data_IF_464731011652
#
_entry.id   IF_464731011652
#
_cell.length_a   1.000
_cell.length_b   1.000
_cell.length_c   1.000
_cell.angle_alpha   90.00
_cell.angle_beta   90.00
_cell.angle_gamma   90.00
#
_symmetry.space_group_name_H-M   'P 1'
#
loop_
_entity.id
_entity.type
_entity.pdbx_description
1 polymer ?
#
# COMPACT_ATOMS: atom_id res chain seq x y z
N UNK A 1 -0.76 -8.97 34.29
CA UNK A 1 -1.86 -8.07 34.70
C UNK A 1 -3.19 -8.22 33.80
N UNK A 2 -4.96 -8.38 34.33
CA UNK A 2 -5.65 -8.49 33.63
C UNK A 2 -6.35 -7.18 33.42
N UNK A 3 -7.37 -7.48 32.04
CA UNK A 3 -7.52 -5.68 32.02
C UNK A 3 -8.44 -5.28 32.92
N UNK A 4 -9.13 -5.77 34.14
CA UNK A 4 -9.90 -5.09 34.96
C UNK A 4 -8.51 -4.28 36.06
N UNK A 5 -7.63 -5.03 36.31
CA UNK A 5 -5.78 -4.35 36.75
C UNK A 5 -5.75 -3.00 35.96
N UNK A 6 -5.57 -3.42 34.84
CA UNK A 6 -5.21 -1.98 34.48
C UNK A 6 -5.77 -0.99 34.24
N UNK A 7 -7.18 -1.35 33.46
CA UNK A 7 -8.27 -0.12 34.15
C UNK A 7 -8.49 0.53 35.25
N UNK A 8 -8.08 -0.17 36.45
CA UNK A 8 -8.83 0.47 37.84
C UNK A 8 -8.43 1.93 38.01
N UNK A 9 -9.31 2.76 37.70
CA UNK A 9 -9.09 4.13 38.44
C UNK A 9 -8.46 4.55 36.58
N UNK A 10 -8.52 4.27 35.54
CA UNK A 10 -8.29 4.91 34.21
C UNK A 10 -9.38 5.45 33.72
N UNK A 11 -9.85 4.03 33.34
CA UNK A 11 -10.67 3.86 32.37
C UNK A 11 -11.73 2.72 32.69
N UNK A 12 -12.99 2.57 31.44
CA UNK A 12 -13.72 1.06 32.55
C UNK A 12 -12.87 0.02 30.87
N UNK A 13 -13.66 -1.30 31.43
CA UNK A 13 -12.69 -2.28 31.10
C UNK A 13 -13.18 -2.40 29.13
N UNK A 14 -15.15 -1.62 28.80
CA UNK A 14 -15.16 -2.08 27.90
C UNK A 14 -14.60 -0.72 27.09
N UNK A 15 -14.14 0.52 27.71
CA UNK A 15 -13.24 1.38 26.35
C UNK A 15 -11.96 0.86 26.40
N UNK A 16 -11.15 0.34 27.34
CA UNK A 16 -10.27 -0.63 27.08
C UNK A 16 -10.09 -1.62 25.81
N UNK A 17 -11.06 -2.11 26.18
CA UNK A 17 -11.50 -3.38 24.78
C UNK A 17 -11.88 -2.80 23.80
N UNK A 18 -12.52 -1.54 23.49
CA UNK A 18 -12.86 -0.73 22.29
C UNK A 18 -11.62 -0.01 21.54
N UNK A 19 -10.17 0.07 22.47
CA UNK A 19 -9.11 0.97 22.26
C UNK A 19 -8.56 -0.60 21.66
N UNK A 20 -7.92 -1.42 22.08
CA UNK A 20 -7.06 -2.24 22.10
C UNK A 20 -7.93 -3.72 20.80
N UNK A 21 -9.05 -3.30 20.27
CA UNK A 21 -10.29 -3.66 19.07
C UNK A 21 -9.79 -2.51 17.74
N UNK A 22 -9.22 -1.75 18.15
CA UNK A 22 -8.79 -0.08 17.24
C UNK A 22 -10.35 0.45 16.80
N UNK A 23 -11.39 0.17 17.39
CA UNK A 23 -13.22 1.44 17.21
C UNK A 23 -12.82 2.78 18.00
N UNK A 24 -12.27 2.55 18.87
CA UNK A 24 -11.72 4.34 19.24
C UNK A 24 -10.60 4.42 19.74
N UNK A 25 -10.13 5.54 19.70
CA UNK A 25 -8.42 6.34 19.79
C UNK A 25 -8.73 6.19 21.59
N UNK A 26 -7.48 6.04 22.22
CA UNK A 26 -7.38 6.91 23.68
C UNK A 26 -7.26 8.19 23.51
N UNK A 27 -7.49 8.96 24.76
CA UNK A 27 -6.82 10.29 24.52
C UNK A 27 -5.56 10.03 25.24
N UNK A 28 -4.51 11.47 24.97
CA UNK A 28 -3.26 10.80 25.50
C UNK A 28 -3.13 10.95 27.02
N UNK A 29 -4.12 11.37 27.42
CA UNK A 29 -3.98 11.22 29.48
C UNK A 29 -4.26 9.64 29.68
N UNK A 30 -5.04 9.15 29.10
CA UNK A 30 -5.12 7.59 29.34
C UNK A 30 -4.32 7.07 28.55
N UNK A 31 -3.40 7.01 26.99
CA UNK A 31 -2.81 6.34 27.01
C UNK A 31 -1.31 6.41 28.22
N UNK A 32 -1.05 7.56 28.17
CA UNK A 32 0.00 8.16 29.40
C UNK A 32 -0.01 7.52 30.69
N UNK A 33 -1.27 7.58 31.00
CA UNK A 33 -1.74 6.46 32.46
C UNK A 33 -1.71 4.60 32.29
N UNK A 34 -2.17 4.49 31.61
CA UNK A 34 -2.26 2.70 30.96
C UNK A 34 -0.40 2.67 30.50
N UNK A 35 0.29 3.65 29.84
CA UNK A 35 1.54 3.46 29.64
C UNK A 35 2.07 3.24 30.99
N UNK A 36 1.90 3.93 31.86
CA UNK A 36 2.81 4.20 33.04
C UNK A 36 2.20 3.13 33.77
N UNK A 37 1.14 2.21 33.91
CA UNK A 37 0.99 1.54 34.83
C UNK A 37 1.59 0.03 34.30
N UNK A 38 1.86 -0.03 32.89
CA UNK A 38 2.53 -1.33 32.25
C UNK A 38 4.09 -1.07 32.63
N UNK A 39 4.49 0.18 32.64
CA UNK A 39 5.96 0.62 33.25
C UNK A 39 6.39 1.00 31.80
N UNK A 40 5.86 1.10 31.00
CA UNK A 40 6.13 1.34 29.14
C UNK A 40 6.54 2.79 29.60
N UNK A 41 7.37 3.68 28.61
CA UNK A 41 7.70 4.74 28.46
C UNK A 41 7.02 5.47 26.83
N UNK A 42 6.20 6.20 27.40
CA UNK A 42 5.30 6.84 25.99
C UNK A 42 6.04 7.36 25.13
N UNK A 43 7.44 7.71 25.38
CA UNK A 43 8.34 8.52 24.15
C UNK A 43 9.29 7.17 23.84
N UNK A 44 9.37 6.20 24.75
CA UNK A 44 9.93 4.95 24.15
C UNK A 44 8.81 3.93 22.72
N UNK A 45 7.58 4.35 22.82
CA UNK A 45 6.70 3.91 21.85
C UNK A 45 6.30 4.68 20.77
N UNK A 46 6.74 6.03 21.03
CA UNK A 46 6.50 6.96 20.17
C UNK A 46 7.98 6.92 18.80
N UNK A 47 9.39 6.63 19.62
CA UNK A 47 10.70 6.55 18.93
C UNK A 47 10.52 5.16 18.22
N UNK A 48 9.49 3.72 18.72
CA UNK A 48 9.33 2.55 17.85
C UNK A 48 8.24 2.85 16.70
N UNK A 49 7.16 4.35 16.86
CA UNK A 49 6.76 4.04 16.09
C UNK A 49 6.70 5.25 14.95
N UNK A 50 7.81 5.71 14.87
CA UNK A 50 8.52 6.62 13.72
C UNK A 50 9.63 5.53 13.38
N UNK A 51 10.17 4.73 14.00
CA UNK A 51 10.78 4.18 13.09
C UNK A 51 10.63 2.93 12.55
N UNK A 52 9.32 2.20 12.63
CA UNK A 52 8.55 1.45 11.87
C UNK A 52 7.98 2.18 11.21
N UNK A 53 7.63 3.46 11.03
CA UNK A 53 7.18 4.52 9.90
C UNK A 53 8.28 4.97 8.74
N UNK A 54 9.34 4.73 9.40
CA UNK A 54 10.41 5.34 8.33
C UNK A 54 11.00 3.42 7.57
N UNK A 55 10.71 2.29 8.08
CA UNK A 55 10.49 1.43 7.89
C UNK A 55 9.57 0.96 6.64
N UNK A 56 8.48 1.27 6.80
CA UNK A 56 7.32 1.21 5.89
C UNK A 56 7.89 2.42 4.46
N UNK A 57 8.14 3.68 5.02
CA UNK A 57 8.70 4.07 3.43
C UNK A 57 9.76 3.42 3.00
N UNK A 58 10.27 3.04 3.47
CA UNK A 58 11.90 2.01 2.51
C UNK A 58 11.06 0.71 1.92
N UNK A 59 10.36 0.32 2.80
CA UNK A 59 8.83 -1.59 2.01
C UNK A 59 8.66 -0.22 1.16
N UNK A 60 7.33 0.61 1.18
CA UNK A 60 6.86 0.98 0.04
C UNK A 60 8.44 1.40 -1.61
N UNK A 61 9.28 1.95 -0.85
CA UNK A 61 10.22 1.95 -2.07
C UNK A 61 10.72 0.83 -2.64
N UNK A 62 10.87 -0.46 -1.94
CA UNK A 62 11.07 -1.33 -2.11
C UNK A 62 10.19 -2.48 -2.87
N UNK A 63 8.81 -2.11 -2.67
CA UNK A 63 8.10 -2.78 -3.34
C UNK A 63 7.90 -1.83 -4.96
N UNK A 64 7.76 -0.82 -5.18
CA UNK A 64 7.94 0.30 -6.19
C UNK A 64 8.44 -0.47 -7.08
N UNK A 65 9.97 -0.46 -6.73
CA UNK A 65 10.90 -1.14 -7.15
C UNK A 65 11.07 -2.32 -7.45
N UNK A 66 10.11 -3.14 -6.80
CA UNK A 66 10.04 -4.91 -7.39
C UNK A 66 11.83 -5.29 -7.05
N UNK A 67 12.54 -4.82 -6.17
CA UNK A 67 13.40 -5.24 -5.03
C UNK A 67 13.41 -6.12 -3.97
N UNK A 68 12.67 -7.61 -4.47
CA UNK A 68 12.56 -8.36 -3.81
C UNK A 68 13.18 -8.80 -2.82
N UNK A 69 14.85 -8.54 -3.07
CA UNK A 69 15.80 -9.09 -1.60
C UNK A 69 15.21 -8.24 -0.71
N UNK A 70 15.40 -6.68 -0.75
CA UNK A 70 14.76 -5.64 0.15
C UNK A 70 13.28 -5.79 0.48
N UNK A 71 12.70 -6.04 0.09
CA UNK A 71 11.09 -6.61 0.07
C UNK A 71 10.74 -7.62 1.45
N UNK A 72 11.59 -8.68 1.30
CA UNK A 72 11.44 -10.02 1.84
C UNK A 72 12.65 -9.28 3.25
N UNK A 73 13.24 -8.76 3.00
CA UNK A 73 14.62 -8.38 4.21
C UNK A 73 13.41 -7.07 5.21
N UNK A 74 12.60 -6.27 4.97
CA UNK A 74 12.01 -5.33 5.18
C UNK A 74 10.68 -6.22 5.82
N UNK A 75 10.39 -6.85 5.49
CA UNK A 75 8.79 -7.97 5.53
C UNK A 75 9.26 -8.91 6.97
N UNK A 76 9.98 -9.50 7.25
CA UNK A 76 10.81 -10.12 8.52
C UNK A 76 10.95 -9.03 9.45
N UNK A 77 11.58 -8.06 9.37
CA UNK A 77 11.97 -7.06 10.68
C UNK A 77 10.32 -6.48 10.79
N UNK A 78 9.82 -5.69 10.47
CA UNK A 78 8.32 -5.64 10.26
C UNK A 78 7.27 -6.31 11.06
N UNK A 79 7.59 -7.76 10.96
CA UNK A 79 6.57 -8.75 11.43
C UNK A 79 7.27 -8.96 12.96
N UNK A 80 8.23 -8.84 13.12
CA UNK A 80 8.43 -8.54 15.06
C UNK A 80 7.62 -7.10 15.73
N UNK A 81 8.32 -5.78 14.63
CA UNK A 81 7.95 -4.68 15.35
C UNK A 81 6.50 -4.58 15.14
N UNK A 82 5.98 -4.64 14.27
CA UNK A 82 4.37 -4.36 14.08
C UNK A 82 3.27 -4.51 15.07
N UNK A 83 4.15 -5.74 16.30
CA UNK A 83 2.92 -6.33 17.27
C UNK A 83 3.27 -4.92 18.40
N UNK A 84 4.18 -3.94 18.53
CA UNK A 84 4.08 -3.31 19.34
C UNK A 84 3.87 -1.55 18.80
N UNK A 85 3.23 -1.70 17.31
CA UNK A 85 2.73 -0.33 17.23
C UNK A 85 1.23 -0.30 17.55
N UNK A 86 0.67 0.86 18.11
CA UNK A 86 -0.91 1.25 18.65
C UNK A 86 -1.10 2.05 17.85
N UNK A 87 -0.47 3.19 16.74
CA UNK A 87 -0.85 4.03 16.31
C UNK A 87 -1.60 3.10 14.71
N UNK A 88 -3.05 3.78 14.92
CA UNK A 88 -3.95 3.51 13.58
C UNK A 88 -3.52 3.72 12.61
N UNK A 89 -2.53 4.67 11.81
CA UNK A 89 -2.39 5.39 10.84
C UNK A 89 -1.18 4.36 10.17
N UNK A 90 -0.37 4.16 11.42
CA UNK A 90 0.82 3.21 10.59
C UNK A 90 0.41 1.86 10.66
N UNK A 91 -0.82 1.03 11.57
CA UNK A 91 -1.35 -0.03 10.92
C UNK A 91 -1.95 -0.11 9.99
N UNK A 92 -2.60 0.74 9.35
CA UNK A 92 -3.52 0.66 8.04
C UNK A 92 -1.91 0.60 6.72
N UNK A 93 -1.21 1.82 6.78
CA UNK A 93 -0.03 1.81 6.25
C UNK A 93 0.28 0.36 5.62
N UNK A 94 0.98 0.04 6.99
CA UNK A 94 1.35 -1.71 7.19
C UNK A 94 0.57 -2.30 6.74
N UNK A 95 -0.95 -2.50 6.21
CA UNK A 95 -1.74 -3.25 5.45
C UNK A 95 -1.97 -3.15 4.26
N UNK A 96 -1.77 -2.09 3.74
CA UNK A 96 -2.05 -1.11 2.41
C UNK A 96 -0.45 -1.80 1.64
N UNK A 97 0.81 -1.75 2.36
CA UNK A 97 1.89 -2.52 2.10
C UNK A 97 2.23 -3.67 1.78
N UNK A 98 1.55 -4.38 2.69
CA UNK A 98 1.36 -5.96 2.75
C UNK A 98 -0.04 -6.56 1.75
N UNK A 99 -0.60 -5.57 1.63
CA UNK A 99 -1.47 -6.13 0.28
C UNK A 99 -0.55 -5.98 -0.72
N UNK A 100 0.00 -4.87 -1.05
CA UNK A 100 1.28 -4.99 -2.35
C UNK A 100 2.07 -5.91 -2.37
N UNK A 101 2.57 -6.47 -1.26
CA UNK A 101 3.58 -7.46 -1.23
C UNK A 101 2.91 -8.61 -1.55
N UNK A 102 1.47 -9.34 -0.94
CA UNK A 102 1.01 -10.50 -1.31
C UNK A 102 0.72 -10.47 -2.96
N UNK A 103 0.41 -9.17 -3.46
CA UNK A 103 0.20 -9.22 -4.93
C UNK A 103 1.43 -9.38 -5.91
N UNK A 104 2.75 -8.86 -5.26
CA UNK A 104 4.02 -9.19 -5.92
C UNK A 104 4.25 -10.74 -5.66
N UNK A 105 3.42 -11.44 -4.13
CA UNK A 105 3.87 -13.05 -4.14
C UNK A 105 2.79 -13.47 -5.27
N UNK A 106 1.58 -13.33 -5.33
CA UNK A 106 0.54 -13.52 -6.25
C UNK A 106 -0.38 -14.67 -5.42
N UNK A 107 -0.05 -14.28 -4.04
CA UNK A 107 -1.11 -15.17 -3.34
C UNK A 107 -2.51 -14.39 -3.66
N UNK A 108 -3.33 -14.60 -4.71
CA UNK A 108 -4.33 -14.31 -4.54
C UNK A 108 -6.07 -14.44 -3.22
N UNK A 109 -5.79 -15.53 -3.11
CA UNK A 109 -6.75 -15.41 -1.65
C UNK A 109 -6.36 -14.23 -1.11
N UNK A 110 -5.26 -14.66 -0.50
CA UNK A 110 -4.58 -13.88 0.82
C UNK A 110 -5.05 -11.77 0.42
N UNK A 111 -5.03 -11.82 -0.66
CA UNK A 111 -5.23 -10.41 -1.44
C UNK A 111 -6.83 -10.14 -1.56
N UNK A 112 -6.95 -11.04 -1.76
CA UNK A 112 -9.20 -10.52 -2.18
C UNK A 112 -9.60 -10.16 -0.31
N UNK A 113 -8.40 -11.84 0.62
CA UNK A 113 -9.51 -11.31 2.25
C UNK A 113 -8.85 -9.78 2.45
N UNK A 114 -7.53 -8.95 2.69
CA UNK A 114 -6.90 -8.12 2.61
C UNK A 114 -7.83 -7.40 2.16
N UNK A 115 -8.10 -7.09 1.18
CA UNK A 115 -8.29 -6.12 0.27
C UNK A 115 -10.13 -5.47 1.26
N UNK A 116 -10.83 -6.97 1.10
CA UNK A 116 -12.23 -6.77 1.64
C UNK A 116 -11.93 -6.53 3.53
N UNK A 117 -11.04 -6.22 4.06
CA UNK A 117 -10.82 -5.67 5.16
C UNK A 117 -10.68 -4.88 5.06
N UNK A 118 -9.94 -4.32 4.47
CA UNK A 118 -9.53 -2.74 4.40
C UNK A 118 -10.13 -1.87 3.72
N UNK A 119 -11.25 -2.41 2.81
CA UNK A 119 -12.52 -2.01 2.32
C UNK A 119 -12.96 -1.22 3.58
N UNK A 120 -13.85 -1.61 4.93
CA UNK A 120 -14.32 -1.39 5.98
C UNK A 120 -13.67 0.18 6.30
N UNK A 121 -12.54 0.32 6.65
CA UNK A 121 -11.72 1.06 6.79
C UNK A 121 -11.47 2.33 5.57
N UNK A 122 -12.03 2.47 4.56
CA UNK A 122 -11.18 3.05 3.11
C UNK A 122 -12.04 4.43 3.78
N UNK A 123 -13.14 4.65 4.57
CA UNK A 123 -13.50 6.26 4.88
C UNK A 123 -12.45 6.90 5.87
N UNK A 124 -11.80 6.28 6.29
CA UNK A 124 -11.26 7.07 7.59
C UNK A 124 -9.25 7.22 7.01
N UNK A 125 -9.65 6.87 6.02
CA UNK A 125 -7.71 6.64 5.22
C UNK A 125 -7.58 8.15 4.60
N UNK A 126 -6.75 8.39 5.40
CA UNK A 126 -5.58 9.32 4.12
C UNK A 126 -5.65 9.54 2.92
N UNK A 127 -5.72 10.60 2.47
CA UNK A 127 -5.36 10.96 0.94
C UNK A 127 -4.38 9.96 0.12
N UNK A 128 -3.56 9.50 1.03
CA UNK A 128 -2.16 8.74 0.32
C UNK A 128 -2.63 6.89 0.17
N UNK A 129 -3.51 6.88 1.72
CA UNK A 129 -3.83 5.16 1.95
C UNK A 129 -5.37 5.24 0.90
N UNK A 130 -5.77 6.20 0.88
CA UNK A 130 -6.92 5.95 -0.06
C UNK A 130 -6.29 5.51 -1.90
N UNK A 131 -4.75 6.21 -2.01
CA UNK A 131 -4.06 6.20 -3.62
C UNK A 131 -3.25 4.61 -3.30
N UNK A 132 -2.83 4.06 -1.81
CA UNK A 132 -2.33 2.82 -2.07
C UNK A 132 -3.51 1.98 -1.94
N UNK A 133 -4.75 2.05 -1.22
CA UNK A 133 -5.68 0.89 -1.67
C UNK A 133 -6.59 0.81 -3.01
N UNK A 134 -6.37 2.30 -3.57
CA UNK A 134 -7.13 2.04 -5.00
C UNK A 134 -6.04 1.34 -5.93
N UNK A 135 -5.12 2.00 -5.82
CA UNK A 135 -3.81 1.05 -6.91
C UNK A 135 -3.21 -0.61 -6.70
N UNK A 136 -3.84 -0.90 -5.55
CA UNK A 136 -4.05 -2.30 -4.86
C UNK A 136 -4.66 -2.96 -5.58
N UNK A 137 -6.01 -2.52 -5.58
CA UNK A 137 -7.39 -2.75 -6.44
C UNK A 137 -7.05 -2.80 -8.00
N UNK A 138 -6.05 -2.15 -8.69
CA UNK A 138 -5.88 -1.87 -10.21
C UNK A 138 -5.04 -2.85 -10.30
N UNK A 139 -4.11 -3.22 -9.70
CA UNK A 139 -3.26 -4.08 -10.04
C UNK A 139 -3.74 -5.39 -9.87
N UNK A 140 -4.61 -5.70 -8.44
CA UNK A 140 -5.36 -7.14 -8.57
C UNK A 140 -6.26 -7.17 -9.63
N UNK A 141 -7.04 -6.80 -9.73
CA UNK A 141 -8.01 -6.99 -11.37
C UNK A 141 -7.11 -6.65 -12.06
N UNK A 142 -5.90 -6.60 -12.54
CA UNK A 142 -5.24 -6.72 -13.71
C UNK A 142 -4.53 -8.24 -13.84
N UNK A 143 -4.01 -8.77 -13.20
CA UNK A 143 -3.72 -9.88 -12.84
C UNK A 143 -4.65 -11.15 -12.42
N UNK A 144 -5.66 -10.80 -12.32
CA UNK A 144 -7.09 -11.63 -12.49
C UNK A 144 -7.58 -11.37 -14.04
N UNK A 145 -6.88 -10.79 -14.73
CA UNK A 145 -7.29 -10.23 -16.55
C UNK A 145 -8.92 -9.78 -16.60
N UNK A 146 -9.23 -8.75 -15.38
CA UNK A 146 -10.47 -7.90 -15.24
C UNK A 146 -10.16 -7.09 -15.89
N UNK A 147 -9.56 -6.87 -17.43
CA UNK A 147 -9.17 -5.07 -17.55
C UNK A 147 -9.78 -3.90 -17.77
N UNK A 148 -10.99 -4.45 -17.70
CA UNK A 148 -12.29 -3.04 -17.48
C UNK A 148 -11.92 -2.64 -16.00
N UNK A 149 -12.30 -3.45 -15.02
CA UNK A 149 -12.29 -2.81 -13.40
C UNK A 149 -10.86 -2.59 -13.09
N UNK A 150 -9.29 -3.43 -13.86
CA UNK A 150 -8.35 -2.77 -13.94
C UNK A 150 -8.65 -1.34 -13.92
N UNK A 151 -9.00 -1.29 -15.44
CA UNK A 151 -8.97 0.26 -15.86
C UNK A 151 -9.02 1.67 -14.98
N UNK A 152 -10.40 1.25 -14.35
CA UNK A 152 -11.38 2.31 -13.67
C UNK A 152 -10.55 2.23 -12.59
N UNK A 153 -10.35 1.30 -11.81
CA UNK A 153 -9.12 1.88 -10.58
C UNK A 153 -7.95 2.09 -11.25
N UNK A 154 -7.09 2.07 -12.21
CA UNK A 154 -5.81 2.28 -12.42
C UNK A 154 -5.67 3.69 -13.23
N UNK A 155 -6.81 4.25 -13.48
CA UNK A 155 -7.42 5.87 -14.32
C UNK A 155 -7.94 6.38 -12.60
N UNK A 156 -8.20 6.01 -12.06
CA UNK A 156 -8.47 6.70 -10.45
C UNK A 156 -7.61 6.83 -9.53
N UNK A 157 -6.35 5.95 -9.75
CA UNK A 157 -4.98 6.20 -9.62
C UNK A 157 -4.43 7.00 -9.51
N UNK A 158 -3.84 7.24 -11.42
CA UNK A 158 -3.48 7.96 -11.98
C UNK A 158 -3.87 9.70 -11.49
N UNK A 159 -4.95 9.90 -11.49
CA UNK A 159 -5.62 11.23 -11.06
C UNK A 159 -5.69 11.24 -9.82
N UNK A 160 -5.77 10.41 -8.73
CA UNK A 160 -5.20 10.61 -7.19
C UNK A 160 -3.59 11.01 -6.88
N UNK A 161 -3.06 10.58 -7.90
CA UNK A 161 -1.58 10.59 -7.61
C UNK A 161 -1.27 11.98 -8.20
N UNK A 162 -1.73 12.62 -9.22
CA UNK A 162 -1.40 14.01 -9.72
C UNK A 162 -2.05 14.97 -8.65
N UNK A 163 -3.12 14.54 -8.21
CA UNK A 163 -3.65 15.55 -7.19
C UNK A 163 -2.89 15.67 -6.03
N UNK A 164 -2.35 14.53 -5.68
CA UNK A 164 -1.27 14.83 -4.13
C UNK A 164 0.26 14.68 -4.36
N UNK A 165 0.44 15.21 -6.18
CA UNK A 165 2.07 15.03 -6.18
C UNK A 165 2.78 13.67 -5.87
N UNK A 166 2.02 12.65 -6.04
CA UNK A 166 2.42 11.63 -5.47
C UNK A 166 3.26 10.96 -7.26
N UNK A 167 4.40 10.26 -7.56
CA UNK A 167 5.34 10.24 -8.42
C UNK A 167 5.19 8.65 -8.29
N UNK A 168 4.48 7.60 -9.12
CA UNK A 168 5.31 6.87 -9.19
C UNK A 168 5.14 5.73 -10.83
N UNK A 169 5.74 6.22 -11.54
CA UNK A 169 6.26 5.55 -13.47
C UNK A 169 5.51 3.95 -13.47
N UNK A 170 5.52 3.51 -12.36
CA UNK A 170 4.49 2.26 -12.19
C UNK A 170 3.49 2.41 -12.86
N UNK A 171 2.61 3.33 -12.35
CA UNK A 171 0.96 3.35 -12.55
C UNK A 171 0.95 3.36 -14.20
N UNK A 172 1.56 4.29 -14.93
CA UNK A 172 1.57 4.62 -16.22
C UNK A 172 2.08 3.72 -17.06
N UNK A 173 2.77 2.75 -16.72
CA UNK A 173 3.41 1.41 -17.27
C UNK A 173 1.87 0.26 -16.68
N UNK A 174 1.52 0.27 -15.70
CA UNK A 174 -0.09 -0.84 -15.70
C UNK A 174 -0.64 0.19 -16.32
N UNK A 175 -1.22 0.96 -16.91
CA UNK A 175 -2.01 1.62 -17.45
C UNK A 175 -1.52 1.16 -18.77
N UNK A 176 -1.08 1.48 -19.46
CA UNK A 176 -0.25 1.20 -20.64
C UNK A 176 -0.13 -0.98 -21.05
N UNK A 177 -0.41 -1.16 -20.18
CA UNK A 177 -0.46 -2.50 -19.91
C UNK A 177 -2.33 -2.90 -20.24
N UNK A 178 -2.79 -2.41 -19.61
CA UNK A 178 -4.25 -2.79 -19.05
C UNK A 178 -5.16 -2.25 -21.08
N UNK A 179 -4.26 -1.03 -21.17
CA UNK A 179 -5.06 -0.30 -22.29
C UNK A 179 -4.36 -1.43 -23.74
N UNK A 180 -3.19 -1.78 -23.54
CA UNK A 180 -2.53 -3.30 -24.68
C UNK A 180 -3.90 -4.21 -24.67
N UNK A 181 -4.18 -5.17 -23.45
CA UNK A 181 -4.71 -6.11 -23.29
C UNK A 181 -6.35 -5.73 -23.49
N UNK A 182 -6.59 -4.24 -24.03
CA UNK A 182 -7.98 -4.03 -24.51
C UNK A 182 -7.95 -3.31 -25.77
N UNK A 183 -6.89 -4.11 -26.37
CA UNK A 183 -6.78 -3.70 -27.65
C UNK A 183 -6.79 -1.96 -28.31
N UNK A 184 -6.81 -0.42 -27.39
CA UNK A 184 -6.30 0.49 -27.39
C UNK A 184 -5.16 0.67 -27.51
N UNK A 185 -4.37 1.21 -28.77
CA UNK A 185 -3.04 1.23 -29.47
C UNK A 185 -2.77 2.71 -28.86
N UNK A 186 -3.59 3.72 -29.03
CA UNK A 186 -3.28 4.92 -29.03
C UNK A 186 -2.85 5.48 -27.43
N UNK A 187 -3.86 4.73 -26.64
CA UNK A 187 -3.36 5.17 -25.23
C UNK A 187 -2.17 3.75 -24.58
N UNK A 188 -2.27 2.92 -25.27
CA UNK A 188 -1.10 1.79 -25.05
C UNK A 188 0.18 3.14 -25.24
N UNK A 189 0.51 3.39 -26.57
CA UNK A 189 1.65 4.05 -27.11
C UNK A 189 1.48 5.53 -26.01
N UNK A 190 0.76 6.09 -25.81
CA UNK A 190 0.74 6.90 -24.73
C UNK A 190 1.43 6.96 -23.60
N UNK A 191 1.20 5.91 -22.42
CA UNK A 191 1.04 5.67 -21.50
C UNK A 191 2.68 4.92 -21.15
N UNK A 192 2.68 4.09 -22.26
CA UNK A 192 4.00 3.22 -22.40
C UNK A 192 5.24 4.33 -22.51
N UNK A 193 5.00 5.44 -23.78
CA UNK A 193 5.93 7.02 -23.26
C UNK A 193 5.94 7.21 -22.23
N UNK A 194 4.98 7.98 -21.70
CA UNK A 194 5.03 8.66 -20.31
C UNK A 194 6.12 7.66 -19.27
N UNK A 195 5.10 6.31 -19.28
CA UNK A 195 5.84 5.59 -18.09
C UNK A 195 7.73 5.46 -18.38
N UNK A 196 8.34 5.40 -19.55
CA UNK A 196 9.72 5.23 -20.42
C UNK A 196 10.72 6.61 -19.80
N UNK A 197 9.86 7.54 -20.63
CA UNK A 197 10.42 8.48 -19.73
C UNK A 197 10.66 8.80 -18.57
N UNK A 198 9.66 8.39 -17.90
CA UNK A 198 9.64 8.56 -16.52
C UNK A 198 11.12 7.87 -15.87
N UNK A 199 11.22 6.50 -16.14
CA UNK A 199 11.62 5.05 -16.07
C UNK A 199 13.24 5.76 -16.20
N UNK A 200 13.40 6.18 -18.08
CA UNK A 200 14.51 6.88 -18.09
C UNK A 200 15.51 8.05 -16.89
N UNK A 201 14.65 8.99 -16.54
CA UNK A 201 15.08 10.05 -15.53
C UNK A 201 15.39 9.07 -14.36
N UNK A 202 14.90 7.87 -14.06
CA UNK A 202 15.54 7.46 -12.74
C UNK A 202 16.24 5.91 -12.71
N UNK A 203 16.81 6.21 -13.91
CA UNK A 203 17.85 5.40 -14.52
C UNK A 203 17.31 3.68 -14.73
N UNK A 204 15.98 3.64 -14.42
CA UNK A 204 15.74 2.15 -14.37
C UNK A 204 15.42 1.20 -15.88
N UNK A 205 16.81 1.34 -16.28
CA UNK A 205 16.75 0.61 -17.55
C UNK A 205 15.91 -0.27 -17.99
N UNK A 206 15.95 -1.61 -17.32
CA UNK A 206 15.06 -3.08 -17.07
C UNK A 206 13.48 -2.10 -17.66
N UNK A 207 13.24 -1.63 -16.60
CA UNK A 207 11.59 -1.10 -17.15
C UNK A 207 11.32 -0.30 -18.70
N UNK A 208 12.63 0.84 -18.79
CA UNK A 208 12.92 1.62 -20.61
C UNK A 208 12.24 0.49 -20.93
N UNK A 209 13.23 -1.01 -21.29
CA UNK A 209 13.09 -2.50 -22.23
C UNK A 209 11.90 -2.94 -22.09
N UNK A 210 11.39 -2.81 -20.74
CA UNK A 210 9.78 -3.39 -21.05
C UNK A 210 8.48 -2.49 -21.34
N UNK A 211 8.59 -1.33 -21.92
CA UNK A 211 7.73 -0.16 -22.36
C UNK A 211 8.18 -0.14 -23.63
N UNK A 212 9.36 -0.36 -24.16
CA UNK A 212 10.03 -0.26 -25.58
C UNK A 212 9.33 -1.98 -25.98
N UNK A 213 9.56 -2.95 -25.55
CA UNK A 213 8.85 -4.19 -25.73
C UNK A 213 6.95 -4.30 -25.49
N UNK A 214 6.62 -3.37 -25.07
CA UNK A 214 5.42 -3.26 -24.52
C UNK A 214 4.56 -2.20 -26.27
N UNK A 215 5.55 -1.34 -26.89
CA UNK A 215 5.51 -0.42 -27.74
C UNK A 215 5.67 -1.55 -28.97
N UNK A 216 6.45 -2.00 -28.90
CA UNK A 216 6.67 -2.96 -30.22
C UNK A 216 5.90 -3.80 -30.49
N UNK A 217 5.57 -4.73 -29.38
CA UNK A 217 3.91 -5.50 -29.11
C UNK A 217 2.40 -5.03 -29.68
N UNK A 218 2.21 -3.92 -29.62
CA UNK A 218 1.09 -3.26 -30.30
C UNK A 218 0.71 -2.81 -31.04
N UNK A 219 2.27 -2.63 -32.17
CA UNK A 219 2.40 -2.58 -33.51
C UNK A 219 2.41 -3.76 -34.30
N UNK A 220 2.85 -4.90 -33.41
CA UNK A 220 2.65 -5.80 -34.25
C UNK A 220 1.25 -6.48 -34.05
N UNK A 221 0.64 -6.68 -33.05
CA UNK A 221 -1.15 -6.77 -33.12
C UNK A 221 -1.76 -5.93 -34.01
N UNK A 222 -1.73 -4.65 -34.07
CA UNK A 222 -2.07 -3.82 -35.50
C UNK A 222 -1.88 -4.38 -36.73
N UNK A 223 -1.12 -4.79 -37.16
CA UNK A 223 -0.50 -5.27 -38.62
C UNK A 223 -1.00 -6.63 -39.14
N UNK A 224 -1.57 -7.22 -37.34
CA UNK A 224 -2.30 -9.38 -37.99
C UNK A 224 -3.39 -8.83 -38.25
N UNK A 225 -4.52 -8.25 -38.09
CA UNK A 225 -5.43 -7.85 -38.48
C UNK A 225 -5.95 -6.87 -40.01
#
# INVERSE_FOLDING_TARGET
>A
MTQEELCQGICSVSYLSKIENGKIEASEEILQLLCTRLEIAVTDLRDVEEDVKGKLDEWLNALVHLDKQQVERIYEELQGEMKHVLDFEIINYYKLLYTRYLIMKRDFPAVEKELESLKKMYKKYSPFQKLLYTYSKGLYYFLQHRYKKALEYLTRTEVMAKEQGYHENGIYFNLALVYNELEVEHMTLHFANVAMEGFKNEYKFRYVINCQLLIALSYIQKKAI
#
